data_IF_441622616681
#
_entry.id   IF_441622616681
#
_cell.length_a   1.000
_cell.length_b   1.000
_cell.length_c   1.000
_cell.angle_alpha   90.00
_cell.angle_beta   90.00
_cell.angle_gamma   90.00
#
_symmetry.space_group_name_H-M   'P 1'
#
loop_
_entity.id
_entity.type
_entity.pdbx_description
1 polymer ?
#
# COMPACT_ATOMS: atom_id res chain seq x y z
N UNK A 1 9.91 -16.52 -4.31
CA UNK A 1 8.44 -15.26 -4.32
C UNK A 1 9.43 -14.15 -4.43
N UNK A 2 9.35 -13.41 -5.18
CA UNK A 2 10.71 -12.14 -5.47
C UNK A 2 9.75 -10.77 -4.76
N UNK A 3 10.08 -10.08 -3.36
CA UNK A 3 9.88 -8.95 -2.58
C UNK A 3 9.63 -7.91 -3.33
N UNK A 4 9.01 -7.45 -3.57
CA UNK A 4 8.64 -5.93 -4.26
C UNK A 4 9.18 -5.16 -4.02
N UNK A 5 10.39 -4.86 -5.64
CA UNK A 5 11.06 -3.72 -5.52
C UNK A 5 10.92 -2.12 -5.18
N UNK A 6 11.67 -1.47 -4.02
CA UNK A 6 11.07 -0.12 -4.15
C UNK A 6 10.85 0.27 -5.77
N UNK A 7 10.01 1.26 -5.95
CA UNK A 7 9.56 2.09 -7.25
C UNK A 7 8.72 1.44 -8.18
N UNK A 8 8.49 0.16 -8.23
CA UNK A 8 7.69 -0.57 -8.61
C UNK A 8 5.92 -0.36 -8.38
N UNK A 9 5.67 0.66 -8.85
CA UNK A 9 3.97 0.44 -8.89
C UNK A 9 2.96 -1.21 -8.13
N UNK A 10 2.93 -1.23 -6.91
CA UNK A 10 1.83 -2.05 -6.79
C UNK A 10 0.62 -2.24 -6.29
N UNK A 11 -0.46 -2.98 -6.68
CA UNK A 11 -1.69 -2.88 -5.90
C UNK A 11 -1.62 -3.85 -4.61
N UNK A 12 -2.32 -3.12 -4.11
CA UNK A 12 -3.07 -3.91 -2.69
C UNK A 12 -4.10 -3.55 -1.73
N UNK A 13 -5.07 -4.52 -1.56
CA UNK A 13 -6.14 -4.35 -1.00
C UNK A 13 -6.16 -4.20 0.51
N UNK A 14 -7.09 -2.29 0.51
CA UNK A 14 -7.20 -2.02 2.03
C UNK A 14 -8.68 -1.25 2.65
N UNK A 15 -8.69 -1.65 3.81
CA UNK A 15 -10.12 -1.40 3.93
C UNK A 15 -10.25 0.10 3.74
N UNK A 16 -11.26 0.45 3.23
CA UNK A 16 -11.89 2.00 3.13
C UNK A 16 -12.81 1.83 4.36
N UNK A 17 -12.71 3.17 5.70
CA UNK A 17 -13.31 2.81 6.88
C UNK A 17 -14.71 3.76 6.20
N UNK A 18 -15.06 5.01 5.02
CA UNK A 18 -15.68 5.19 4.39
C UNK A 18 -16.79 4.74 3.72
N UNK A 19 -16.04 3.91 2.91
CA UNK A 19 -16.65 2.90 2.21
C UNK A 19 -17.49 1.37 2.60
N UNK A 20 -17.03 1.44 4.18
CA UNK A 20 -16.73 -0.02 4.68
C UNK A 20 -16.44 -0.89 4.03
N UNK A 21 -15.70 -1.03 3.06
CA UNK A 21 -15.54 -2.19 2.39
C UNK A 21 -14.19 -2.08 1.56
N UNK A 22 -13.41 -3.52 1.16
CA UNK A 22 -12.06 -3.34 1.03
C UNK A 22 -12.14 -3.12 -0.30
N UNK A 23 -11.00 -1.90 -0.88
CA UNK A 23 -10.85 -1.55 -2.01
C UNK A 23 -9.26 -1.62 -2.47
N UNK A 24 -9.41 -1.56 -3.76
CA UNK A 24 -7.73 -1.63 -4.58
C UNK A 24 -7.05 -0.32 -4.47
N UNK A 25 -5.98 -0.25 -3.65
CA UNK A 25 -4.68 1.23 -4.41
C UNK A 25 -3.70 0.52 -4.71
N UNK A 26 -3.17 1.11 -5.88
CA UNK A 26 -2.34 1.46 -6.43
C UNK A 26 -1.40 2.62 -6.38
N UNK A 27 -0.42 2.20 -5.80
CA UNK A 27 0.99 2.93 -5.71
C UNK A 27 2.38 2.89 -5.44
N UNK A 28 3.13 3.32 -5.53
CA UNK A 28 4.62 3.04 -5.33
C UNK A 28 4.92 2.70 -3.64
N UNK A 29 5.25 1.44 -3.69
CA UNK A 29 5.48 1.40 -2.09
C UNK A 29 6.48 2.27 -1.45
N UNK A 30 6.63 2.84 -0.43
CA UNK A 30 7.93 3.60 0.40
C UNK A 30 8.35 3.10 1.36
N UNK A 31 9.57 2.73 1.84
CA UNK A 31 9.66 2.47 2.80
C UNK A 31 9.72 3.59 4.05
N UNK A 32 9.51 2.74 4.99
CA UNK A 32 8.68 3.52 6.25
C UNK A 32 9.90 3.23 7.61
N UNK A 33 10.27 4.01 7.88
CA UNK A 33 11.41 4.19 9.75
C UNK A 33 10.73 2.38 10.05
N UNK A 34 11.38 1.96 9.98
CA UNK A 34 11.12 0.38 10.85
C UNK A 34 11.06 -0.47 9.94
N UNK A 35 11.92 -0.74 8.46
CA UNK A 35 12.03 -1.35 7.56
C UNK A 35 10.71 -1.78 6.69
N UNK A 36 9.50 -1.14 7.13
CA UNK A 36 8.29 -1.29 6.40
C UNK A 36 7.87 -1.12 5.02
N UNK A 37 7.61 -1.91 3.93
CA UNK A 37 7.07 -0.77 2.60
C UNK A 37 5.39 -0.76 3.42
N UNK A 38 5.53 0.65 3.22
CA UNK A 38 3.57 1.57 2.77
C UNK A 38 3.33 1.79 1.50
N UNK A 39 2.18 1.75 1.01
CA UNK A 39 1.59 2.32 -0.32
C UNK A 39 0.32 3.32 0.14
N UNK A 40 0.48 4.24 -0.45
CA UNK A 40 -0.56 5.05 -0.46
C UNK A 40 -1.07 5.38 -1.51
N UNK A 41 -2.22 5.46 -1.70
CA UNK A 41 -3.25 5.30 -2.48
C UNK A 41 -4.84 6.21 -2.44
N UNK A 42 -6.04 6.12 -3.27
CA UNK A 42 -7.12 6.61 -2.65
C UNK A 42 -8.24 5.72 -3.17
N UNK A 43 -9.69 5.40 -2.04
CA UNK A 43 -10.16 4.95 -2.72
C UNK A 43 -10.90 4.92 -3.93
N UNK A 44 -11.20 4.79 -4.40
CA UNK A 44 -11.77 4.71 -5.98
C UNK A 44 -13.07 5.26 -6.21
N UNK A 45 -14.30 4.57 -5.01
CA UNK A 45 -14.86 5.30 -4.39
C UNK A 45 -15.62 6.46 -3.79
N UNK A 46 -14.79 6.81 -2.53
CA UNK A 46 -15.24 8.25 -2.17
C UNK A 46 -13.68 8.97 -1.90
N UNK A 47 -12.74 8.50 -3.56
CA UNK A 47 -11.10 9.67 -3.05
C UNK A 47 -10.84 9.58 -1.46
N UNK A 48 -10.96 8.96 -0.43
CA UNK A 48 -10.75 8.81 0.60
C UNK A 48 -9.45 8.24 0.88
N UNK A 49 -8.63 9.14 1.75
CA UNK A 49 -6.71 8.90 1.80
C UNK A 49 -6.87 7.45 1.82
N UNK A 50 -6.02 6.21 1.50
CA UNK A 50 -5.86 5.22 2.00
C UNK A 50 -4.41 5.12 2.11
N UNK A 51 -4.03 3.76 3.14
CA UNK A 51 -2.67 3.33 3.45
C UNK A 51 -2.70 1.75 3.69
N UNK A 52 -1.85 1.03 3.25
CA UNK A 52 -1.59 0.00 3.28
C UNK A 52 -0.26 -0.90 3.27
N UNK A 53 0.34 -1.92 4.40
CA UNK A 53 1.53 -2.48 4.34
C UNK A 53 1.52 -3.47 2.90
N UNK A 54 2.32 -3.05 2.52
CA UNK A 54 3.16 -4.40 1.45
C UNK A 54 3.64 -5.29 1.56
N UNK A 55 4.55 -4.78 2.48
CA UNK A 55 5.67 -5.84 3.04
C UNK A 55 7.17 -5.25 3.83
N UNK A 56 7.85 -5.99 4.43
CA UNK A 56 8.92 -5.39 5.16
C UNK A 56 9.87 -5.45 3.75
N UNK A 57 10.62 -4.34 4.34
CA UNK A 57 12.36 -4.66 3.64
C UNK A 57 12.64 -4.96 4.69
N UNK A 58 13.24 -6.39 3.52
CA UNK A 58 13.93 -7.54 5.27
C UNK A 58 15.66 -6.86 4.51
N UNK A 59 15.96 -6.18 5.22
CA UNK A 59 17.51 -5.69 5.71
C UNK A 59 18.27 -6.71 5.49
N UNK A 60 18.94 -6.80 4.28
CA UNK A 60 19.73 -7.63 3.68
C UNK A 60 21.36 -7.64 4.29
#
# INVERSE_FOLDING_TARGET
MSAPNEGTAVTASTWCRQCRTKQPITGTPVASPGGVLRVRGRCPACATRLHTIVGKETAR
#
